data_IF_139482384468
#
_entry.id   IF_139482384468
#
_cell.length_a   1.000
_cell.length_b   1.000
_cell.length_c   1.000
_cell.angle_alpha   90.00
_cell.angle_beta   90.00
_cell.angle_gamma   90.00
#
_symmetry.space_group_name_H-M   'P 1'
#
loop_
_entity.id
_entity.type
_entity.pdbx_description
1 polymer ?
#
# COMPACT_ATOMS: atom_id res chain seq x y z
N UNK A 1 0.73 -39.17 -12.54
CA UNK A 1 2.03 -38.86 -12.44
C UNK A 1 2.37 -38.07 -11.14
N UNK A 2 3.03 -38.96 -10.05
CA UNK A 2 2.81 -38.88 -8.69
C UNK A 2 2.44 -37.38 -8.41
N UNK A 3 1.47 -36.93 -7.31
CA UNK A 3 1.77 -36.08 -6.39
C UNK A 3 2.34 -36.71 -5.08
N UNK A 4 3.26 -36.19 -5.02
CA UNK A 4 4.36 -36.14 -3.68
C UNK A 4 3.45 -36.15 -2.43
N UNK A 5 2.47 -36.47 -1.97
CA UNK A 5 2.38 -36.42 -0.26
C UNK A 5 3.51 -35.76 0.50
N UNK A 6 3.76 -35.07 1.01
CA UNK A 6 4.70 -34.37 1.78
C UNK A 6 4.28 -35.30 3.62
N UNK A 7 4.60 -35.65 3.66
CA UNK A 7 4.91 -36.77 5.42
C UNK A 7 5.44 -35.50 5.99
N UNK A 8 3.99 -35.72 7.35
CA UNK A 8 4.35 -34.41 8.30
C UNK A 8 5.46 -34.93 9.30
N UNK A 9 6.46 -35.04 9.10
CA UNK A 9 7.78 -34.84 10.30
C UNK A 9 8.87 -34.54 9.69
N UNK A 10 9.24 -34.42 8.52
CA UNK A 10 11.01 -34.13 7.76
C UNK A 10 10.61 -32.09 7.85
N UNK A 11 11.34 -31.35 8.95
CA UNK A 11 11.68 -30.11 8.80
C UNK A 11 12.48 -30.03 7.84
N UNK A 12 11.68 -29.04 7.06
CA UNK A 12 12.93 -28.44 5.41
C UNK A 12 13.80 -27.91 6.21
N UNK A 13 15.28 -28.09 5.47
CA UNK A 13 16.34 -27.55 7.00
C UNK A 13 16.49 -26.63 5.57
N UNK A 14 15.84 -25.69 5.38
CA UNK A 14 16.19 -24.45 4.38
C UNK A 14 15.29 -23.41 5.02
N UNK A 15 15.84 -22.00 4.73
CA UNK A 15 15.24 -20.82 5.72
C UNK A 15 13.71 -20.74 5.10
N UNK A 16 13.14 -20.14 5.83
CA UNK A 16 11.52 -19.31 5.94
C UNK A 16 11.65 -17.78 6.17
N UNK A 17 11.36 -16.96 4.98
CA UNK A 17 11.26 -15.86 5.51
C UNK A 17 9.75 -14.94 5.61
N UNK A 18 8.91 -14.02 6.41
CA UNK A 18 8.28 -13.95 6.65
C UNK A 18 8.54 -12.15 6.50
N UNK A 19 7.80 -11.30 5.99
CA UNK A 19 8.21 -10.12 5.64
C UNK A 19 7.10 -8.71 5.53
N UNK A 20 7.21 -7.95 6.78
CA UNK A 20 6.31 -7.04 6.49
C UNK A 20 6.90 -5.64 5.90
N UNK A 21 6.71 -5.23 4.52
CA UNK A 21 6.99 -4.01 3.92
C UNK A 21 6.42 -2.53 4.40
N UNK A 22 6.29 -1.86 4.94
CA UNK A 22 5.48 -0.63 5.71
C UNK A 22 6.09 0.37 4.88
N UNK A 23 5.66 1.54 5.73
CA UNK A 23 6.13 2.63 5.12
C UNK A 23 7.67 2.95 5.73
N UNK A 24 7.75 2.85 6.61
CA UNK A 24 9.28 3.67 7.55
C UNK A 24 10.20 2.37 7.47
N UNK A 25 9.35 1.48 7.98
CA UNK A 25 10.55 -0.19 8.44
C UNK A 25 9.85 -1.34 7.57
N UNK A 26 10.92 -2.67 7.36
CA UNK A 26 10.75 -3.59 6.89
C UNK A 26 11.13 -4.46 7.86
N UNK A 27 9.62 -5.00 8.30
CA UNK A 27 10.12 -5.76 9.39
C UNK A 27 10.01 -7.29 9.14
N UNK A 28 11.69 -8.08 9.14
CA UNK A 28 11.86 -9.66 8.57
C UNK A 28 11.82 -10.54 10.43
N UNK A 29 10.84 -11.56 9.65
CA UNK A 29 10.80 -12.21 10.87
C UNK A 29 11.26 -13.53 9.45
N UNK A 30 12.49 -14.54 10.19
CA UNK A 30 13.01 -15.55 9.96
C UNK A 30 13.13 -16.99 10.71
N UNK A 31 12.88 -17.64 10.27
CA UNK A 31 13.25 -19.29 10.28
C UNK A 31 14.57 -20.11 9.76
N UNK A 32 15.47 -20.30 10.67
CA UNK A 32 16.87 -20.97 10.14
C UNK A 32 16.54 -22.67 9.94
N UNK A 33 17.28 -23.49 9.53
CA UNK A 33 17.16 -24.56 9.02
C UNK A 33 16.84 -24.97 10.75
N UNK A 34 17.77 -25.09 11.53
CA UNK A 34 17.61 -24.98 13.23
C UNK A 34 16.54 -25.21 13.74
N UNK A 35 15.36 -24.28 12.99
CA UNK A 35 14.22 -23.70 13.20
C UNK A 35 14.52 -22.03 14.54
N UNK A 36 15.52 -21.81 14.60
CA UNK A 36 15.53 -20.85 15.61
C UNK A 36 14.89 -19.62 14.74
N UNK A 37 14.21 -18.74 15.58
CA UNK A 37 13.27 -17.46 14.92
C UNK A 37 14.31 -16.67 14.92
N UNK A 38 14.61 -15.80 13.88
CA UNK A 38 15.56 -14.08 14.41
C UNK A 38 14.31 -13.49 13.48
N UNK A 39 14.37 -11.98 14.16
CA UNK A 39 13.64 -11.09 14.08
C UNK A 39 14.46 -9.81 13.06
N UNK A 40 14.75 -9.12 12.16
CA UNK A 40 15.68 -7.89 11.55
C UNK A 40 14.60 -6.38 10.85
N UNK A 41 15.25 -6.05 11.14
CA UNK A 41 14.49 -4.47 11.06
C UNK A 41 15.61 -3.69 10.15
N UNK A 42 15.20 -3.20 9.28
CA UNK A 42 15.56 -1.72 8.18
C UNK A 42 14.82 -0.65 7.94
N UNK A 43 15.48 0.38 7.26
CA UNK A 43 14.57 1.13 6.82
C UNK A 43 14.00 0.69 5.89
N UNK A 44 12.77 1.43 5.47
CA UNK A 44 12.06 0.94 4.16
C UNK A 44 12.73 1.14 3.11
N UNK A 45 13.10 2.78 3.15
CA UNK A 45 13.75 3.08 2.03
C UNK A 45 15.29 3.73 2.31
N UNK A 46 16.39 3.30 2.16
CA UNK A 46 17.45 3.54 2.25
C UNK A 46 18.72 3.58 1.20
N UNK A 47 18.34 4.45 0.01
CA UNK A 47 19.27 4.18 -1.28
C UNK A 47 20.69 4.10 -1.60
N UNK A 48 20.99 5.36 -0.70
CA UNK A 48 22.99 4.76 -0.30
C UNK A 48 22.94 3.30 0.10
N UNK A 49 22.29 2.43 0.54
CA UNK A 49 22.89 1.13 1.23
C UNK A 49 22.36 -0.10 0.61
N UNK A 50 20.83 0.10 -0.35
CA UNK A 50 20.18 -1.32 -0.64
C UNK A 50 19.28 -0.40 -2.10
N UNK A 51 18.89 -1.11 -2.67
CA UNK A 51 17.59 -1.15 -3.70
C UNK A 51 16.30 -2.08 -2.94
N UNK A 52 16.36 -2.92 -2.79
CA UNK A 52 15.22 -3.38 -1.50
C UNK A 52 15.60 -3.83 -0.22
N UNK A 53 14.57 -3.18 0.28
CA UNK A 53 15.19 -3.49 1.68
C UNK A 53 14.76 -5.24 2.33
N UNK A 54 13.32 -5.73 1.79
CA UNK A 54 13.68 -7.05 2.06
C UNK A 54 14.80 -7.89 1.36
N UNK A 55 15.14 -7.87 0.22
CA UNK A 55 16.15 -8.45 -0.30
C UNK A 55 17.63 -8.48 0.86
N UNK A 56 17.65 -7.12 0.86
CA UNK A 56 19.07 -6.76 1.44
C UNK A 56 19.15 -7.55 3.46
N UNK A 57 17.71 -7.53 3.58
CA UNK A 57 17.48 -7.93 4.77
C UNK A 57 17.72 -10.03 4.54
N UNK A 58 16.93 -10.31 3.42
CA UNK A 58 17.63 -11.45 3.34
C UNK A 58 19.14 -11.78 3.32
N UNK A 59 19.58 -11.64 2.61
CA UNK A 59 21.00 -11.55 2.44
C UNK A 59 21.70 -11.25 3.29
N UNK A 60 21.43 -10.54 4.16
CA UNK A 60 22.53 -10.21 5.63
C UNK A 60 22.08 -11.47 6.68
N UNK A 61 20.87 -11.89 6.84
CA UNK A 61 20.19 -13.21 7.82
C UNK A 61 21.21 -14.42 6.55
N UNK A 62 21.24 -14.70 5.99
CA UNK A 62 21.85 -15.55 4.86
C UNK A 62 23.62 -15.38 4.99
N UNK A 63 24.14 -14.60 5.58
CA UNK A 63 25.64 -13.85 4.99
C UNK A 63 26.00 -13.94 4.13
N UNK A 64 24.91 -13.70 2.93
CA UNK A 64 25.88 -13.20 1.72
C UNK A 64 25.90 -12.14 0.78
N UNK A 65 26.80 -11.99 0.23
CA UNK A 65 26.98 -10.33 -0.53
C UNK A 65 25.74 -9.75 -1.33
N UNK A 66 25.85 -9.15 -1.31
CA UNK A 66 24.99 -7.51 -1.65
C UNK A 66 24.64 -8.16 -3.20
N UNK A 67 25.80 -8.55 -3.62
CA UNK A 67 25.63 -8.76 -5.72
C UNK A 67 25.12 -10.29 -5.33
N UNK A 68 25.21 -11.00 -4.47
CA UNK A 68 24.67 -12.72 -4.46
C UNK A 68 23.04 -13.09 -4.88
N UNK A 69 22.81 -13.93 -5.78
CA UNK A 69 21.64 -14.62 -5.82
C UNK A 69 20.83 -15.13 -4.59
N UNK A 70 19.94 -15.11 -3.79
CA UNK A 70 19.02 -16.22 -2.93
C UNK A 70 18.66 -17.39 -3.43
N UNK A 71 19.32 -18.38 -3.45
CA UNK A 71 19.26 -19.78 -4.23
C UNK A 71 18.18 -20.76 -3.13
N UNK A 72 17.24 -21.20 -3.84
CA UNK A 72 16.03 -22.29 -3.86
C UNK A 72 16.71 -23.45 -2.90
N UNK A 73 18.01 -23.27 -3.10
CA UNK A 73 18.37 -25.04 -2.31
C UNK A 73 18.89 -23.95 -1.07
N UNK A 74 18.86 -22.65 -0.11
CA UNK A 74 18.70 -22.45 0.77
C UNK A 74 17.79 -22.02 1.29
N UNK A 75 16.63 -21.51 0.30
CA UNK A 75 15.97 -20.86 0.77
C UNK A 75 14.09 -21.60 -0.02
N UNK A 76 13.02 -21.64 1.41
CA UNK A 76 12.28 -22.43 1.05
C UNK A 76 11.52 -21.79 0.14
N UNK A 77 11.04 -20.62 1.28
CA UNK A 77 9.51 -19.69 0.62
C UNK A 77 10.11 -18.03 1.22
N UNK A 78 9.76 -17.25 0.85
CA UNK A 78 9.68 -16.06 1.26
C UNK A 78 7.59 -15.53 0.99
N UNK A 79 7.16 -14.92 1.98
CA UNK A 79 5.95 -14.28 2.46
C UNK A 79 6.03 -12.95 2.64
N UNK A 80 5.26 -12.11 2.15
CA UNK A 80 5.75 -10.75 1.98
C UNK A 80 4.26 -9.87 1.94
N UNK A 81 4.43 -8.86 3.01
CA UNK A 81 3.10 -8.31 2.85
C UNK A 81 3.99 -6.64 2.48
N UNK A 82 3.25 -5.63 1.78
CA UNK A 82 3.95 -4.32 1.48
C UNK A 82 2.68 -3.43 1.47
N UNK A 83 3.11 -2.14 1.51
CA UNK A 83 2.03 -1.22 1.46
C UNK A 83 2.50 -0.40 0.14
N UNK A 84 3.20 -1.04 -0.67
CA UNK A 84 3.35 -0.38 -2.17
C UNK A 84 1.92 0.51 -2.71
N UNK A 85 1.50 -0.56 -3.09
CA UNK A 85 -0.13 0.10 -3.91
C UNK A 85 -0.85 0.87 -2.99
N UNK A 86 -0.84 0.74 -1.06
CA UNK A 86 -1.60 1.94 -0.68
C UNK A 86 -1.33 2.94 -0.63
N UNK A 87 0.14 3.47 -0.59
CA UNK A 87 1.38 4.09 -0.63
C UNK A 87 1.13 5.05 -2.04
N UNK A 88 1.13 4.19 -2.90
CA UNK A 88 0.92 4.92 -3.92
C UNK A 88 -0.57 5.37 -4.65
N UNK A 89 -1.69 4.83 -3.93
CA UNK A 89 -2.90 5.25 -4.09
C UNK A 89 -3.43 6.86 -3.41
N UNK A 90 -2.67 6.47 -2.15
CA UNK A 90 -2.40 7.58 -1.36
C UNK A 90 -1.90 8.69 -2.29
N UNK A 91 -0.71 8.50 -2.61
CA UNK A 91 0.57 9.85 -3.18
C UNK A 91 -0.04 9.84 -4.82
N UNK A 92 -1.34 9.59 -5.56
CA UNK A 92 -1.52 9.44 -6.91
C UNK A 92 -0.25 9.21 -7.49
N UNK A 93 0.57 8.29 -7.00
CA UNK A 93 1.84 7.67 -7.43
C UNK A 93 1.36 6.52 -9.06
N UNK A 94 0.41 6.36 -9.43
CA UNK A 94 0.10 5.07 -10.18
C UNK A 94 0.62 5.19 -11.82
N UNK A 95 0.45 4.64 -12.35
CA UNK A 95 0.60 4.62 -14.04
C UNK A 95 -0.29 5.01 -14.60
N UNK A 96 -0.49 6.09 -15.53
CA UNK A 96 -1.29 7.02 -16.16
C UNK A 96 -2.15 5.94 -16.94
N UNK A 97 -3.68 5.75 -16.81
CA UNK A 97 -4.17 5.09 -17.18
C UNK A 97 -5.49 5.79 -18.07
N UNK A 98 -5.64 4.98 -18.76
CA UNK A 98 -7.06 5.07 -19.69
C UNK A 98 -8.28 4.25 -19.70
N UNK A 99 -9.06 4.30 -19.63
CA UNK A 99 -10.83 4.19 -19.24
C UNK A 99 -11.28 4.27 -21.03
N UNK A 100 -11.63 2.86 -21.52
CA UNK A 100 -12.93 2.55 -22.23
C UNK A 100 -13.94 1.76 -21.76
N UNK A 101 -14.89 2.84 -22.39
CA UNK A 101 -16.35 2.64 -21.95
C UNK A 101 -17.34 2.78 -22.67
N UNK A 102 -18.37 2.32 -22.86
CA UNK A 102 -19.71 2.37 -23.84
C UNK A 102 -19.73 3.62 -24.00
N UNK A 103 -20.23 4.36 -24.95
CA UNK A 103 -20.25 5.22 -25.63
C UNK A 103 -21.94 5.91 -24.82
N UNK A 104 -21.54 7.45 -24.75
CA UNK A 104 -22.66 7.61 -23.87
C UNK A 104 -22.60 7.80 -22.73
N UNK A 105 -21.69 7.34 -21.68
CA UNK A 105 -20.88 6.52 -20.46
C UNK A 105 -19.76 7.40 -20.10
N UNK A 106 -19.22 8.39 -20.60
CA UNK A 106 -17.99 8.83 -20.67
C UNK A 106 -17.79 9.12 -19.13
N UNK A 107 -18.50 9.84 -18.58
CA UNK A 107 -18.40 10.43 -17.04
C UNK A 107 -19.17 9.81 -15.79
N UNK A 108 -19.51 7.99 -16.26
CA UNK A 108 -20.16 7.83 -15.25
C UNK A 108 -19.44 7.20 -13.95
N UNK A 109 -17.95 7.12 -14.11
CA UNK A 109 -17.59 7.07 -12.98
C UNK A 109 -17.35 8.59 -12.21
N UNK A 110 -16.95 9.68 -12.97
CA UNK A 110 -16.52 10.72 -11.94
C UNK A 110 -18.05 11.09 -11.72
N UNK A 111 -19.42 11.43 -12.10
CA UNK A 111 -20.63 11.47 -11.78
C UNK A 111 -20.99 10.55 -10.56
N UNK A 112 -20.65 9.37 -10.37
CA UNK A 112 -20.41 8.12 -9.32
C UNK A 112 -21.99 8.05 -9.00
N UNK A 113 -22.57 7.88 -7.83
CA UNK A 113 -23.93 8.25 -7.46
C UNK A 113 -24.58 9.43 -6.95
N UNK A 114 -24.32 10.28 -7.00
CA UNK A 114 -24.36 11.70 -6.95
C UNK A 114 -24.54 11.97 -5.57
N UNK A 115 -23.76 11.06 -4.44
CA UNK A 115 -23.98 11.59 -2.70
C UNK A 115 -23.47 12.34 -2.46
N UNK A 116 -24.16 13.17 -1.38
CA UNK A 116 -23.27 14.42 -0.91
C UNK A 116 -22.61 13.93 0.91
N UNK A 117 -21.30 13.35 0.80
CA UNK A 117 -21.11 12.88 2.13
C UNK A 117 -21.05 14.04 3.17
N UNK A 118 -21.26 15.29 2.77
CA UNK A 118 -20.94 16.55 3.70
C UNK A 118 -22.47 17.00 3.06
N UNK A 119 -23.28 17.00 3.51
CA UNK A 119 -24.74 17.45 2.85
C UNK A 119 -24.66 19.00 3.35
N UNK A 120 -24.35 19.90 4.30
CA UNK A 120 -24.15 21.29 4.17
C UNK A 120 -23.12 21.66 3.88
N UNK A 121 -22.04 21.06 3.22
CA UNK A 121 -20.96 21.90 2.22
C UNK A 121 -21.37 22.57 0.77
N UNK A 122 -21.08 23.88 1.03
CA UNK A 122 -21.15 24.84 0.04
C UNK A 122 -20.43 24.36 -1.13
N UNK A 123 -19.12 24.06 -0.93
CA UNK A 123 -18.24 24.08 -1.60
C UNK A 123 -18.22 22.48 -2.02
N UNK A 124 -18.40 21.78 -2.78
CA UNK A 124 -18.07 19.97 -3.33
C UNK A 124 -16.96 20.02 -4.19
N UNK A 125 -16.25 19.44 -3.36
CA UNK A 125 -15.00 18.65 -3.91
C UNK A 125 -14.57 17.40 -4.55
N UNK A 126 -14.81 17.17 -5.81
CA UNK A 126 -14.74 15.83 -6.36
C UNK A 126 -13.23 15.06 -5.80
N UNK A 127 -13.70 14.36 -5.84
CA UNK A 127 -12.56 13.03 -5.49
C UNK A 127 -12.08 13.43 -6.80
N UNK A 128 -10.72 13.74 -6.87
CA UNK A 128 -9.49 13.44 -8.01
C UNK A 128 -9.64 11.55 -8.69
N UNK A 129 -9.95 11.91 -10.13
CA UNK A 129 -9.83 10.97 -10.98
C UNK A 129 -8.49 9.72 -10.82
N UNK A 130 -8.27 8.43 -10.59
CA UNK A 130 -7.54 7.32 -10.99
C UNK A 130 -7.00 7.33 -12.83
N UNK A 131 -7.42 8.35 -13.59
CA UNK A 131 -7.61 7.80 -14.87
C UNK A 131 -7.16 9.19 -15.91
N UNK A 132 -6.61 9.23 -16.92
CA UNK A 132 -6.02 10.26 -17.23
C UNK A 132 -6.95 10.82 -18.61
N UNK A 133 -7.13 9.66 -19.48
CA UNK A 133 -7.75 9.42 -20.84
C UNK A 133 -9.38 8.42 -20.53
N UNK A 134 -10.69 8.85 -21.77
CA UNK A 134 -11.75 8.13 -21.98
C UNK A 134 -11.65 7.83 -23.20
N UNK A 135 -11.73 7.13 -23.26
CA UNK A 135 -12.54 6.70 -24.93
C UNK A 135 -13.90 6.01 -25.24
N UNK A 136 -14.80 6.80 -25.68
CA UNK A 136 -16.19 5.88 -25.85
C UNK A 136 -15.89 5.04 -26.98
N UNK A 137 -16.06 3.85 -26.40
CA UNK A 137 -15.99 2.41 -27.51
C UNK A 137 -17.86 2.79 -28.63
N UNK A 138 -17.72 2.58 -29.39
CA UNK A 138 -19.43 2.43 -30.46
C UNK A 138 -19.21 0.82 -30.17
N UNK A 139 -20.37 0.62 -29.05
CA UNK A 139 -20.89 -0.82 -28.65
C UNK A 139 -21.91 -0.30 -28.24
N UNK A 140 -22.54 -1.25 -28.06
CA UNK A 140 -23.77 -1.80 -27.09
C UNK A 140 -24.36 -2.71 -27.27
N UNK A 141 -24.26 -3.79 -25.99
CA UNK A 141 -25.53 -5.05 -25.61
C UNK A 141 -26.23 -4.73 -24.69
N UNK A 142 -27.45 -5.11 -24.97
CA UNK A 142 -28.85 -5.26 -24.28
C UNK A 142 -28.72 -5.62 -23.06
N UNK A 143 -29.42 -5.87 -22.33
CA UNK A 143 -29.46 -6.59 -21.09
C UNK A 143 -29.73 -8.15 -20.67
N UNK A 144 -30.06 -8.28 -21.98
CA UNK A 144 -30.36 -10.17 -22.20
C UNK A 144 -29.23 -10.53 -23.24
N UNK A 145 -28.74 -9.43 -23.86
CA UNK A 145 -27.47 -9.90 -24.75
C UNK A 145 -27.48 -9.84 -26.18
N UNK A 146 -28.69 -9.29 -26.11
CA UNK A 146 -28.70 -8.76 -27.45
C UNK A 146 -27.53 -7.88 -27.88
N UNK A 147 -26.89 -7.73 -29.27
CA UNK A 147 -26.60 -6.81 -30.00
C UNK A 147 -27.15 -5.54 -30.18
N UNK A 148 -27.05 -4.57 -29.54
CA UNK A 148 -27.98 -3.47 -30.18
C UNK A 148 -27.08 -2.66 -31.29
N UNK A 149 -25.92 -2.31 -30.86
CA UNK A 149 -25.13 -1.89 -31.26
C UNK A 149 -23.68 -2.33 -31.90
N UNK A 150 -23.06 -3.14 -32.78
CA UNK A 150 -22.00 -4.02 -32.85
C UNK A 150 -20.52 -3.11 -32.49
N UNK A 151 -19.57 -3.70 -31.95
CA UNK A 151 -18.43 -3.04 -31.72
C UNK A 151 -17.58 -2.78 -33.33
N UNK A 152 -17.47 -1.24 -33.03
CA UNK A 152 -16.56 -0.83 -33.72
C UNK A 152 -14.89 -1.15 -33.81
N UNK A 153 -14.53 -1.95 -33.81
CA UNK A 153 -12.83 -2.63 -33.84
C UNK A 153 -12.09 -2.39 -34.85
N UNK A 154 -12.85 -1.21 -35.77
CA UNK A 154 -11.36 -0.10 -36.65
C UNK A 154 -11.22 1.09 -35.11
N UNK A 155 -12.48 1.35 -34.79
CA UNK A 155 -12.35 2.97 -33.73
C UNK A 155 -11.71 2.20 -33.16
N UNK A 156 -11.87 1.12 -32.35
CA UNK A 156 -10.83 0.77 -30.73
C UNK A 156 -9.58 0.94 -31.44
N UNK A 157 -8.87 0.42 -32.21
CA UNK A 157 -7.79 0.23 -32.84
C UNK A 157 -7.13 1.39 -33.17
N UNK A 158 -7.85 2.30 -33.85
CA UNK A 158 -7.30 3.79 -34.17
C UNK A 158 -6.90 4.60 -32.60
N UNK A 159 -8.68 4.12 -31.30
CA UNK A 159 -8.26 5.05 -30.44
C UNK A 159 -7.13 4.68 -29.58
N UNK A 160 -6.63 3.32 -29.21
CA UNK A 160 -5.55 2.42 -28.44
C UNK A 160 -4.38 2.52 -28.94
N UNK A 161 -4.40 2.66 -30.54
CA UNK A 161 -2.73 3.38 -31.06
C UNK A 161 -2.75 4.70 -30.98
N UNK A 162 -3.26 5.48 -31.11
CA UNK A 162 -3.38 6.91 -30.65
C UNK A 162 -2.62 6.78 -28.85
N UNK A 163 -3.47 6.63 -28.08
CA UNK A 163 -2.83 6.05 -26.51
C UNK A 163 -1.94 6.03 -26.21
N UNK A 164 -1.27 4.72 -27.11
CA UNK A 164 -0.22 3.72 -26.78
C UNK A 164 0.92 4.53 -27.42
N UNK A 165 0.67 5.30 -28.67
CA UNK A 165 1.76 6.77 -28.85
C UNK A 165 1.82 7.83 -28.27
N UNK A 166 1.10 8.04 -27.72
CA UNK A 166 1.14 9.17 -26.35
C UNK A 166 1.72 8.47 -25.10
N UNK A 167 1.99 7.19 -25.01
CA UNK A 167 3.29 6.71 -24.18
C UNK A 167 2.20 6.46 -23.35
N UNK A 168 0.91 5.70 -22.99
CA UNK A 168 -0.13 5.06 -22.50
C UNK A 168 0.44 3.60 -22.38
N UNK A 169 0.26 3.04 -21.45
CA UNK A 169 0.31 1.29 -21.30
C UNK A 169 -0.22 0.84 -20.32
N UNK A 170 -1.34 1.71 -20.05
CA UNK A 170 -2.57 1.10 -19.19
C UNK A 170 -3.55 1.45 -19.34
N UNK A 171 -4.59 0.18 -19.48
CA UNK A 171 -5.90 0.20 -19.72
C UNK A 171 -7.05 -0.25 -18.82
N UNK A 172 -8.13 0.57 -19.01
CA UNK A 172 -9.22 -0.17 -17.78
C UNK A 172 -10.21 -0.08 -19.02
N UNK A 173 -10.90 -1.74 -18.93
CA UNK A 173 -12.01 -1.52 -20.05
C UNK A 173 -13.35 -1.85 -19.52
N UNK A 174 -14.10 -0.82 -19.25
CA UNK A 174 -15.77 -1.29 -18.74
C UNK A 174 -16.60 -0.83 -19.35
N UNK A 175 -17.29 -2.13 -19.75
CA UNK A 175 -18.70 -1.82 -21.03
C UNK A 175 -19.65 -1.93 -20.31
N UNK A 176 -21.21 -1.28 -20.70
CA UNK A 176 -22.27 -1.83 -19.92
C UNK A 176 -22.68 -3.49 -20.20
N UNK A 177 -23.04 -4.05 -19.31
CA UNK A 177 -23.84 -5.73 -19.41
C UNK A 177 -22.31 -6.26 -19.42
N UNK A 178 -20.91 -5.79 -19.54
CA UNK A 178 -19.49 -6.41 -19.56
C UNK A 178 -19.42 -7.75 -18.46
N UNK A 179 -20.14 -7.32 -17.61
CA UNK A 179 -20.05 -8.39 -16.44
C UNK A 179 -20.30 -9.86 -16.83
N UNK A 180 -21.68 -9.83 -17.82
CA UNK A 180 -22.01 -10.92 -17.98
C UNK A 180 -22.03 -11.42 -19.49
N UNK A 181 -21.76 -10.28 -20.49
CA UNK A 181 -21.74 -10.68 -22.04
C UNK A 181 -20.13 -10.05 -22.07
N UNK A 182 -19.11 -10.80 -22.22
CA UNK A 182 -17.92 -10.26 -22.21
C UNK A 182 -16.62 -10.52 -23.49
N UNK A 183 -18.03 -10.59 -24.77
CA UNK A 183 -17.30 -10.65 -25.54
C UNK A 183 -16.34 -9.51 -26.21
N UNK A 184 -17.53 -8.46 -25.87
CA UNK A 184 -16.72 -7.04 -26.43
C UNK A 184 -15.42 -6.58 -25.78
N UNK A 185 -15.49 -6.81 -24.25
CA UNK A 185 -14.47 -6.40 -23.60
C UNK A 185 -13.42 -7.23 -23.68
N UNK A 186 -13.35 -8.92 -24.14
CA UNK A 186 -12.35 -9.69 -24.77
C UNK A 186 -11.90 -9.38 -25.74
N UNK A 187 -12.68 -9.14 -26.76
CA UNK A 187 -11.79 -8.28 -28.50
C UNK A 187 -11.14 -7.34 -28.02
N UNK A 188 -11.56 -6.13 -27.20
CA UNK A 188 -11.01 -4.72 -26.98
C UNK A 188 -9.41 -5.26 -26.03
N UNK A 189 -9.86 -6.25 -25.48
CA UNK A 189 -8.19 -6.52 -24.32
C UNK A 189 -7.61 -7.33 -25.63
N UNK A 190 -7.59 -8.42 -26.64
CA UNK A 190 -6.91 -8.73 -27.34
C UNK A 190 -6.25 -7.55 -28.26
N UNK A 191 -7.39 -6.56 -28.87
CA UNK A 191 -6.86 -5.41 -29.81
C UNK A 191 -5.69 -4.50 -28.65
N UNK A 192 -5.90 -4.57 -27.75
CA UNK A 192 -4.80 -3.50 -26.45
C UNK A 192 -3.35 -4.84 -26.73
N UNK A 193 -3.99 -5.85 -26.09
CA UNK A 193 -2.63 -6.47 -26.47
C UNK A 193 -1.90 -6.66 -27.30
N UNK A 194 -2.50 -6.86 -28.49
CA UNK A 194 -1.74 -6.85 -29.85
C UNK A 194 -0.81 -5.55 -30.33
N UNK A 195 -1.54 -4.13 -29.84
CA UNK A 195 -0.93 -2.78 -30.28
C UNK A 195 0.30 -2.62 -28.97
N UNK A 196 0.47 -3.41 -27.63
CA UNK A 196 1.49 -3.51 -27.02
C UNK A 196 1.09 -2.61 -25.53
N UNK A 197 0.11 -2.75 -25.26
CA UNK A 197 -0.05 -2.16 -23.82
C UNK A 197 0.65 -3.23 -22.55
N UNK A 198 0.69 -3.02 -21.95
CA UNK A 198 1.89 -3.88 -20.90
C UNK A 198 0.92 -4.32 -19.48
N UNK A 199 -0.27 -3.35 -19.47
CA UNK A 199 -1.42 -3.78 -18.03
C UNK A 199 -2.88 -3.35 -19.08
N UNK A 200 -3.77 -4.57 -18.93
CA UNK A 200 -5.02 -4.49 -19.42
C UNK A 200 -5.82 -5.34 -18.76
N UNK A 201 -6.40 -4.08 -17.72
CA UNK A 201 -7.44 -4.55 -16.49
C UNK A 201 -9.20 -4.67 -17.06
N UNK A 202 -9.32 -6.41 -17.73
CA UNK A 202 -11.01 -6.28 -18.04
C UNK A 202 -11.72 -6.07 -17.25
N UNK A 203 -13.30 -5.67 -16.81
CA UNK A 203 -14.13 -5.32 -16.04
C UNK A 203 -14.84 -6.48 -15.26
N UNK A 204 -15.05 -7.66 -16.17
CA UNK A 204 -15.36 -9.02 -16.20
C UNK A 204 -14.70 -9.71 -15.27
N UNK A 205 -13.62 -9.29 -15.67
CA UNK A 205 -12.28 -10.15 -14.76
C UNK A 205 -11.90 -9.54 -13.68
N UNK A 206 -11.67 -8.86 -13.51
CA UNK A 206 -11.69 -7.71 -12.15
C UNK A 206 -12.83 -7.78 -11.00
N UNK A 207 -13.96 -7.43 -11.35
CA UNK A 207 -15.13 -7.65 -10.76
C UNK A 207 -15.95 -8.09 -11.58
N UNK A 208 -16.68 -8.92 -11.24
CA UNK A 208 -17.78 -9.15 -12.67
C UNK A 208 -18.92 -9.51 -11.38
N UNK A 209 -19.37 -8.09 -11.24
CA UNK A 209 -20.67 -7.51 -10.93
C UNK A 209 -21.40 -6.47 -11.42
N UNK A 210 -22.82 -6.55 -11.52
CA UNK A 210 -23.73 -5.82 -12.63
C UNK A 210 -23.91 -4.48 -12.18
N UNK A 211 -23.31 -3.80 -11.53
CA UNK A 211 -23.38 -2.09 -10.85
C UNK A 211 -21.57 -2.01 -11.88
N UNK A 212 -22.14 -0.79 -13.13
CA UNK A 212 -21.32 -0.21 -13.86
C UNK A 212 -20.34 0.77 -12.94
N UNK A 213 -20.73 1.57 -12.24
CA UNK A 213 -19.62 2.43 -11.06
C UNK A 213 -18.76 1.50 -10.07
N UNK A 214 -18.99 0.81 -9.55
CA UNK A 214 -18.58 0.20 -8.74
C UNK A 214 -17.41 -0.74 -9.50
N UNK A 215 -17.62 -1.45 -10.44
CA UNK A 215 -16.90 -2.67 -10.92
C UNK A 215 -16.33 -1.53 -11.89
N UNK A 216 -16.15 -0.55 -12.71
CA UNK A 216 -15.38 0.41 -13.27
C UNK A 216 -14.56 0.84 -12.49
N UNK A 217 -14.75 1.42 -11.23
CA UNK A 217 -13.69 2.16 -9.98
C UNK A 217 -12.64 1.21 -9.51
N UNK A 218 -13.38 -0.44 -9.01
CA UNK A 218 -12.43 -1.28 -9.10
C UNK A 218 -11.42 -1.82 -10.41
N UNK A 219 -11.96 -1.37 -11.22
CA UNK A 219 -11.13 -1.83 -13.04
C UNK A 219 -10.11 -1.08 -13.14
N UNK A 220 -10.58 0.40 -12.60
CA UNK A 220 -9.37 1.61 -12.79
C UNK A 220 -8.28 1.30 -11.77
N UNK A 221 -8.51 0.90 -10.42
CA UNK A 221 -7.59 1.04 -9.24
C UNK A 221 -6.73 -0.13 -9.94
N UNK A 222 -7.47 -1.22 -10.30
CA UNK A 222 -6.68 -2.14 -10.93
C UNK A 222 -5.79 -1.84 -11.65
N UNK A 223 -5.94 -1.50 -13.21
CA UNK A 223 -5.05 -0.66 -13.81
C UNK A 223 -4.09 -0.01 -13.76
N UNK A 224 -4.52 0.68 -12.33
CA UNK A 224 -3.92 1.85 -12.22
C UNK A 224 -2.23 1.85 -11.27
N UNK A 225 -2.68 0.46 -10.48
CA UNK A 225 -1.67 -0.11 -9.50
C UNK A 225 -0.63 -0.81 -9.74
N UNK A 226 -1.79 -2.12 -10.79
CA UNK A 226 -1.21 -3.40 -10.81
C UNK A 226 0.57 -3.19 -11.77
N UNK A 227 0.80 -2.29 -12.48
CA UNK A 227 1.92 -1.78 -13.16
C UNK A 227 3.19 -1.70 -12.12
N UNK A 228 2.77 -0.98 -11.00
CA UNK A 228 3.87 -0.56 -9.86
C UNK A 228 3.89 -1.83 -8.97
N UNK A 229 2.76 -2.64 -9.03
CA UNK A 229 3.28 -3.95 -8.22
C UNK A 229 4.25 -5.27 -8.41
N UNK A 230 3.69 -4.97 -10.28
CA UNK A 230 4.77 -5.99 -10.89
C UNK A 230 5.62 -5.59 -10.84
N UNK A 231 6.63 -3.96 -10.92
CA UNK A 231 7.69 -4.19 -11.37
C UNK A 231 8.53 -4.37 -9.87
N UNK A 232 7.80 -3.91 -8.51
CA UNK A 232 8.42 -4.37 -7.57
C UNK A 232 8.60 -5.92 -7.20
N UNK A 233 7.14 -6.32 -7.72
CA UNK A 233 7.37 -8.21 -7.66
C UNK A 233 9.03 -8.71 -8.21
N UNK A 234 8.30 -8.29 -9.82
CA UNK A 234 9.88 -8.60 -10.87
C UNK A 234 11.15 -8.19 -9.74
N UNK A 235 11.19 -6.95 -9.55
CA UNK A 235 12.73 -6.47 -8.47
C UNK A 235 12.94 -7.52 -7.54
N UNK A 236 11.91 -7.73 -6.57
CA UNK A 236 12.60 -9.33 -5.60
C UNK A 236 12.52 -10.66 -6.10
N UNK A 237 11.63 -10.91 -7.56
CA UNK A 237 11.98 -11.91 -7.65
C UNK A 237 12.78 -12.30 -8.57
N UNK A 238 13.12 -11.35 -9.21
CA UNK A 238 14.80 -11.14 -10.16
C UNK A 238 16.57 -11.40 -8.90
N UNK A 239 16.01 -11.62 -7.83
CA UNK A 239 16.68 -11.46 -7.06
C UNK A 239 17.36 -13.37 -6.16
N UNK A 240 15.60 -14.02 -6.22
CA UNK A 240 15.98 -15.43 -6.01
C UNK A 240 14.86 -16.36 -6.69
N UNK A 241 15.66 -16.40 -8.07
CA UNK A 241 15.07 -17.16 -9.05
C UNK A 241 14.71 -18.77 -8.82
N UNK A 242 13.33 -19.21 -8.93
CA UNK A 242 13.16 -20.88 -8.04
C UNK A 242 12.19 -20.45 -6.95
N UNK A 243 12.92 -19.30 -6.48
CA UNK A 243 12.23 -19.63 -4.89
C UNK A 243 10.56 -19.30 -4.87
N UNK A 244 9.74 -19.80 -3.90
CA UNK A 244 8.43 -19.44 -3.72
C UNK A 244 8.63 -18.55 -2.74
N UNK A 245 7.80 -17.48 -3.76
CA UNK A 245 7.49 -16.11 -3.11
C UNK A 245 6.04 -15.68 -3.32
N UNK A 246 5.65 -15.75 -1.97
CA UNK A 246 4.31 -15.14 -1.71
C UNK A 246 3.71 -13.74 -0.99
N UNK A 247 2.57 -13.34 -1.57
CA UNK A 247 2.39 -11.64 -2.05
C UNK A 247 0.91 -12.09 -0.68
N UNK A 248 0.83 -10.93 0.33
CA UNK A 248 -0.56 -11.28 1.40
C UNK A 248 -1.42 -10.24 0.76
N UNK A 249 -2.39 -10.94 0.48
CA UNK A 249 -3.47 -9.89 -0.14
C UNK A 249 -4.77 -9.24 0.80
N UNK A 250 -5.21 -7.96 0.54
CA UNK A 250 -6.37 -7.29 1.29
C UNK A 250 -7.51 -8.51 2.55
N UNK A 251 -7.69 -9.56 1.93
CA UNK A 251 -8.24 -10.60 2.47
C UNK A 251 -7.44 -11.67 3.60
N UNK A 252 -6.52 -11.37 3.74
CA UNK A 252 -6.12 -11.80 5.17
C UNK A 252 -5.51 -13.43 4.06
N UNK A 253 -5.44 -13.72 2.95
CA UNK A 253 -4.85 -14.82 2.24
C UNK A 253 -3.33 -14.36 1.03
N UNK A 254 -2.85 -15.49 1.51
CA UNK A 254 -1.59 -15.34 0.36
C UNK A 254 -2.10 -15.87 -0.85
N UNK A 255 -1.05 -15.36 -1.86
CA UNK A 255 -1.14 -15.35 -3.41
C UNK A 255 0.23 -15.52 -3.71
N UNK A 256 0.71 -16.53 -4.83
CA UNK A 256 1.96 -16.84 -5.93
C UNK A 256 1.95 -14.88 -5.90
N UNK A 257 3.46 -15.12 -6.16
CA UNK A 257 3.64 -13.30 -6.55
C UNK A 257 3.13 -12.97 -8.25
N UNK A 258 3.26 -14.17 -8.85
CA UNK A 258 2.84 -13.52 -10.37
C UNK A 258 1.02 -13.85 -10.50
N UNK A 259 0.19 -14.24 -9.32
CA UNK A 259 -1.22 -13.41 -9.16
C UNK A 259 -1.78 -12.76 -8.90
N UNK A 260 -0.69 -11.74 -8.13
CA UNK A 260 -0.91 -10.78 -6.99
C UNK A 260 -1.41 -9.38 -7.98
N UNK A 261 -2.23 -8.84 -7.65
CA UNK A 261 -3.48 -7.37 -8.56
C UNK A 261 -3.33 -6.22 -7.43
N UNK A 262 -3.36 -5.38 -8.39
CA UNK A 262 -3.44 -4.10 -7.69
C UNK A 262 -4.98 -4.31 -6.72
N UNK A 263 -5.83 -4.51 -7.33
CA UNK A 263 -6.71 -4.69 -6.51
C UNK A 263 -7.20 -5.36 -5.19
N UNK A 264 -6.02 -6.51 -5.09
CA UNK A 264 -6.40 -7.35 -3.74
C UNK A 264 -4.97 -7.05 -2.75
N UNK A 265 -3.88 -5.60 -3.54
CA UNK A 265 -2.19 -5.59 -2.70
C UNK A 265 -3.38 -4.43 -1.49
N UNK A 266 -4.09 -3.20 -1.25
CA UNK A 266 -4.56 -2.61 -0.70
C UNK A 266 -4.86 -3.22 0.62
N UNK A 267 -4.08 -2.29 1.83
CA UNK A 267 -4.41 -2.53 3.01
C UNK A 267 -3.72 -3.94 2.96
N UNK A 268 -2.87 -4.79 2.36
CA UNK A 268 -1.98 -6.33 2.22
C UNK A 268 -1.51 -6.42 3.93
N UNK A 269 -0.69 -5.41 4.32
CA UNK A 269 -0.05 -5.53 5.59
C UNK A 269 -0.42 -5.51 6.36
N UNK A 270 -1.59 -4.78 6.89
CA UNK A 270 -2.87 -4.38 8.22
C UNK A 270 -3.30 -5.56 8.20
N UNK A 271 -4.21 -6.49 7.03
CA UNK A 271 -4.58 -7.63 6.50
C UNK A 271 -3.58 -8.56 7.90
N UNK A 272 -2.28 -8.97 7.40
CA UNK A 272 -1.93 -9.55 7.78
C UNK A 272 -1.41 -9.71 9.11
N UNK A 273 -1.58 -8.68 10.08
CA UNK A 273 -1.53 -8.02 11.49
C UNK A 273 -2.64 -8.40 12.14
N UNK A 274 -3.92 -8.35 11.72
CA UNK A 274 -5.45 -8.53 12.24
C UNK A 274 -4.82 -10.18 12.14
N UNK A 275 -4.76 -11.38 10.93
CA UNK A 275 -4.50 -12.65 11.32
C UNK A 275 -3.45 -13.00 12.76
N UNK A 276 -2.44 -12.37 12.46
CA UNK A 276 -1.25 -12.92 13.59
C UNK A 276 -2.21 -12.34 14.84
N UNK A 277 -2.55 -11.15 14.72
CA UNK A 277 -3.29 -10.42 16.36
C UNK A 277 -4.71 -11.35 16.62
N UNK A 278 -5.25 -12.46 15.79
CA UNK A 278 -6.45 -12.66 16.04
C UNK A 278 -6.52 -14.39 16.37
N UNK A 279 -5.01 -14.50 15.63
CA UNK A 279 -4.70 -16.25 16.36
C UNK A 279 -3.68 -16.33 17.89
N UNK A 280 -2.76 -15.24 17.99
CA UNK A 280 -2.08 -14.52 19.30
C UNK A 280 -3.32 -14.70 20.66
N UNK A 281 -4.51 -13.93 20.47
CA UNK A 281 -5.58 -13.46 20.81
C UNK A 281 -6.12 -14.75 21.44
N UNK A 282 -6.78 -15.83 20.01
CA UNK A 282 -7.22 -16.52 20.43
C UNK A 282 -6.96 -17.88 21.48
N UNK A 283 -5.19 -17.87 21.26
CA UNK A 283 -3.95 -18.62 22.05
C UNK A 283 -4.79 -18.37 23.48
N UNK A 284 -4.35 -17.01 23.65
CA UNK A 284 -4.90 -16.05 25.24
C UNK A 284 -5.89 -16.48 25.96
N UNK A 285 -7.09 -17.01 24.51
CA UNK A 285 -8.53 -17.34 24.95
C UNK A 285 -9.24 -15.98 24.75
N UNK A 286 -9.20 -14.97 24.43
CA UNK A 286 -9.48 -13.87 23.97
C UNK A 286 -10.43 -14.11 22.71
N UNK A 287 -11.77 -14.07 22.52
CA UNK A 287 -12.66 -13.96 21.44
C UNK A 287 -13.16 -12.48 20.57
N UNK A 288 -12.85 -11.53 21.34
CA UNK A 288 -13.14 -10.31 21.21
C UNK A 288 -12.02 -9.00 21.85
N UNK A 289 -11.60 -8.54 20.10
CA UNK A 289 -10.26 -7.83 20.59
C UNK A 289 -10.51 -6.58 19.40
N UNK A 290 -10.22 -5.68 19.93
CA UNK A 290 -9.32 -4.43 19.07
C UNK A 290 -7.90 -4.15 18.39
N UNK A 291 -7.88 -3.93 17.52
CA UNK A 291 -6.25 -4.09 16.92
C UNK A 291 -6.23 -2.88 16.75
N UNK A 292 -5.09 -2.18 17.24
CA UNK A 292 -4.37 -0.95 17.03
C UNK A 292 -2.61 -1.22 16.85
N UNK A 293 -2.36 -0.85 15.14
CA UNK A 293 -1.65 -1.00 14.39
C UNK A 293 -1.34 0.55 14.11
N UNK A 294 0.01 1.25 15.28
CA UNK A 294 0.44 2.47 14.48
C UNK A 294 2.03 2.47 13.78
N UNK A 295 1.99 2.49 13.05
CA UNK A 295 3.06 2.93 11.93
C UNK A 295 3.83 4.18 12.60
N UNK A 296 4.93 4.27 11.19
CA UNK A 296 5.56 5.48 10.77
C UNK A 296 4.39 6.42 9.67
N UNK A 297 3.57 5.99 9.10
CA UNK A 297 2.45 7.00 8.56
C UNK A 297 0.93 6.68 8.53
N UNK A 298 0.76 5.98 9.18
CA UNK A 298 -0.41 5.62 9.28
C UNK A 298 -0.41 4.78 10.76
N UNK A 299 -1.78 4.76 11.09
CA UNK A 299 -2.57 4.01 12.58
C UNK A 299 -3.85 3.34 11.98
N UNK A 300 -3.43 1.63 12.03
CA UNK A 300 -4.46 1.08 11.40
C UNK A 300 -5.33 0.50 12.61
N UNK A 301 -6.33 0.69 12.35
CA UNK A 301 -7.56 -0.26 13.55
C UNK A 301 -8.56 -0.97 13.00
N UNK A 302 -9.01 -2.00 13.87
CA UNK A 302 -9.44 -3.33 13.36
C UNK A 302 -10.59 -3.87 14.27
N UNK A 303 -11.55 -4.42 14.17
CA UNK A 303 -12.43 -5.14 15.13
C UNK A 303 -12.65 -6.65 15.20
N UNK A 304 -12.53 -7.24 15.77
CA UNK A 304 -12.72 -8.64 15.51
C UNK A 304 -13.42 -9.45 17.24
N UNK A 305 -14.58 -10.17 16.66
CA UNK A 305 -16.12 -10.82 17.56
C UNK A 305 -16.41 -11.76 16.99
N UNK A 306 -15.54 -12.76 17.17
CA UNK A 306 -15.79 -14.11 17.43
C UNK A 306 -15.08 -14.61 15.23
N UNK A 307 -15.26 -13.59 14.67
CA UNK A 307 -15.07 -13.91 13.00
C UNK A 307 -14.28 -12.63 12.71
N UNK A 308 -13.65 -13.14 11.22
CA UNK A 308 -13.45 -11.84 10.48
C UNK A 308 -14.44 -10.94 9.72
N UNK A 309 -14.31 -9.37 10.08
CA UNK A 309 -15.42 -8.71 9.80
C UNK A 309 -14.74 -8.15 8.02
N UNK A 310 -15.51 -8.24 7.43
CA UNK A 310 -15.24 -7.91 5.69
C UNK A 310 -16.21 -6.53 5.21
N UNK A 311 -15.57 -5.55 4.80
CA UNK A 311 -16.20 -4.78 3.76
C UNK A 311 -15.95 -5.64 2.64
N UNK A 312 -17.37 -5.40 1.60
CA UNK A 312 -17.12 -5.59 -0.06
C UNK A 312 -17.76 -4.64 -0.84
N UNK A 313 -17.69 -3.19 -0.27
CA UNK A 313 -17.37 -1.79 -0.74
C UNK A 313 -16.60 -1.08 -0.06
N UNK A 314 -15.78 -0.73 0.30
CA UNK A 314 -15.12 0.35 0.66
C UNK A 314 -14.41 1.71 0.03
N UNK A 315 -13.86 2.72 0.88
CA UNK A 315 -13.79 3.40 -0.18
C UNK A 315 -12.39 3.92 0.51
N UNK A 316 -11.45 3.85 -0.24
CA UNK A 316 -9.79 4.28 0.44
C UNK A 316 -8.82 5.58 -0.38
N UNK A 317 -8.60 6.35 -0.20
CA UNK A 317 -8.36 7.62 -0.52
C UNK A 317 -8.92 8.38 -1.31
N UNK A 318 -10.22 8.50 -0.97
CA UNK A 318 -11.28 8.94 -1.82
C UNK A 318 -11.83 8.03 -3.16
N UNK A 319 -11.20 6.91 -3.42
CA UNK A 319 -11.46 5.82 -4.23
C UNK A 319 -12.38 4.87 -4.16
N UNK A 320 -13.62 4.47 -4.59
CA UNK A 320 -14.17 3.54 -4.23
C UNK A 320 -13.77 1.56 -4.60
N UNK A 321 -13.64 0.64 -4.07
CA UNK A 321 -13.98 0.04 -4.91
C UNK A 321 -14.44 -1.01 -4.30
N UNK A 322 -14.67 -1.97 -5.06
CA UNK A 322 -15.52 -3.73 -4.33
C UNK A 322 -14.73 -5.05 -5.01
N UNK A 323 -13.75 -5.09 -3.39
CA UNK A 323 -13.00 -5.81 -3.22
C UNK A 323 -13.07 -6.70 -2.17
N UNK A 324 -13.07 -7.85 -1.73
CA UNK A 324 -13.32 -8.35 -0.57
C UNK A 324 -12.07 -8.15 0.42
N UNK A 325 -11.88 -7.04 1.84
CA UNK A 325 -10.99 -7.08 2.65
C UNK A 325 -11.64 -6.78 3.79
N UNK A 326 -10.57 -7.51 4.18
CA UNK A 326 -10.66 -7.05 6.02
C UNK A 326 -11.18 -5.33 6.73
N UNK A 327 -11.87 -5.49 7.47
CA UNK A 327 -12.00 -4.31 7.85
C UNK A 327 -11.44 -3.75 8.41
N UNK A 328 -10.78 -2.62 7.87
CA UNK A 328 -10.04 -2.00 8.64
C UNK A 328 -10.33 -0.63 8.29
N UNK A 329 -9.78 0.19 9.53
CA UNK A 329 -10.08 1.89 9.83
C UNK A 329 -8.63 2.29 9.70
N UNK A 330 -8.17 3.47 8.39
CA UNK A 330 -6.52 3.32 8.98
C UNK A 330 -6.83 5.31 8.97
N UNK A 331 -5.82 5.61 9.88
CA UNK A 331 -6.14 7.28 9.91
C UNK A 331 -4.70 7.70 9.23
N UNK A 332 -4.63 8.69 8.88
CA UNK A 332 -3.23 9.39 8.22
C UNK A 332 -2.67 10.26 9.53
N UNK A 333 -2.43 8.90 10.69
CA UNK A 333 -1.36 9.68 11.95
C UNK A 333 -0.44 8.47 12.18
N UNK A 334 0.50 8.53 12.43
CA UNK A 334 1.40 8.24 12.69
C UNK A 334 2.74 8.70 13.02
N UNK A 335 3.92 7.56 13.56
CA UNK A 335 5.14 8.18 14.16
C UNK A 335 6.26 8.82 13.45
N UNK A 336 5.84 9.04 11.77
CA UNK A 336 6.65 10.12 11.26
C UNK A 336 5.24 11.66 10.45
N UNK A 337 4.25 11.53 10.89
CA UNK A 337 3.55 12.56 11.21
C UNK A 337 4.22 13.81 11.51
N UNK A 338 4.46 14.97 10.58
CA UNK A 338 5.41 15.93 10.02
C UNK A 338 4.80 17.24 11.73
N UNK A 339 5.22 17.71 12.47
CA UNK A 339 4.77 18.67 13.63
C UNK A 339 4.89 20.13 12.81
N UNK A 340 3.83 20.82 12.84
CA UNK A 340 3.98 22.21 12.12
C UNK A 340 3.38 22.96 13.44
N UNK A 341 4.26 24.17 13.15
CA UNK A 341 3.64 25.72 14.00
C UNK A 341 3.49 27.13 13.02
N UNK A 342 2.12 27.16 12.89
CA UNK A 342 1.50 28.40 12.14
C UNK A 342 2.34 29.72 12.76
N UNK A 343 2.30 30.11 13.72
CA UNK A 343 2.80 31.44 14.53
C UNK A 343 1.30 31.61 15.53
N UNK A 344 0.57 30.61 15.19
CA UNK A 344 -0.94 30.35 16.60
C UNK A 344 -0.88 29.51 16.67
N UNK A 345 -1.18 27.95 16.40
CA UNK A 345 -1.31 26.64 16.66
C UNK A 345 -0.47 25.33 16.35
N UNK A 346 -0.17 24.76 17.01
CA UNK A 346 0.44 22.97 16.55
C UNK A 346 -0.91 22.66 16.16
N UNK A 347 -0.22 21.98 14.33
CA UNK A 347 -0.77 20.46 14.31
C UNK A 347 0.07 19.50 13.86
N UNK A 348 -0.35 18.40 13.83
CA UNK A 348 0.56 16.96 13.42
C UNK A 348 -0.34 16.70 11.88
N UNK A 349 0.77 16.47 10.91
CA UNK A 349 0.27 15.66 9.66
C UNK A 349 -0.61 17.07 9.16
N UNK A 350 -1.36 16.38 8.22
CA UNK A 350 -1.27 14.72 7.64
C UNK A 350 -0.10 14.31 6.58
N UNK A 351 0.93 15.62 6.56
CA UNK A 351 2.07 14.58 5.72
C UNK A 351 3.04 13.86 6.80
N UNK A 352 3.67 12.81 6.43
CA UNK A 352 4.55 12.12 6.96
C UNK A 352 5.87 12.25 6.71
N UNK A 353 6.64 12.12 7.53
CA UNK A 353 8.31 12.45 6.98
C UNK A 353 8.97 10.71 6.12
N UNK A 354 7.90 9.77 6.24
CA UNK A 354 8.66 8.82 5.49
C UNK A 354 10.02 7.98 6.29
N UNK A 355 10.45 7.27 5.64
CA UNK A 355 11.82 6.57 5.96
C UNK A 355 12.79 7.67 5.83
N UNK A 356 12.91 8.28 4.42
CA UNK A 356 13.71 9.07 4.17
C UNK A 356 12.93 10.32 3.49
N UNK A 357 13.42 11.13 3.88
CA UNK A 357 14.60 11.84 4.91
C UNK A 357 14.18 11.39 6.21
N UNK A 358 12.68 10.73 6.46
CA UNK A 358 12.67 10.37 7.89
C UNK A 358 12.54 11.53 8.83
N UNK A 359 11.89 11.59 10.02
CA UNK A 359 11.91 12.05 11.20
C UNK A 359 13.57 12.65 11.69
N UNK A 360 13.28 13.85 12.40
CA UNK A 360 14.64 14.71 12.42
C UNK A 360 15.83 13.95 13.09
N UNK A 361 15.48 12.70 13.87
CA UNK A 361 16.27 12.24 14.71
C UNK A 361 16.90 10.86 13.78
N UNK A 362 16.55 10.87 12.50
CA UNK A 362 16.66 9.24 11.64
C UNK A 362 18.18 9.76 11.22
N UNK A 363 18.61 10.94 11.23
CA UNK A 363 20.26 11.38 10.86
C UNK A 363 20.08 11.89 9.41
N UNK A 364 19.38 12.06 8.88
CA UNK A 364 19.18 12.36 7.62
C UNK A 364 18.69 14.15 7.28
N UNK A 365 18.65 14.53 7.62
CA UNK A 365 18.11 16.42 7.52
C UNK A 365 16.43 16.12 7.67
N UNK A 366 15.53 15.54 8.15
CA UNK A 366 14.46 15.29 8.23
C UNK A 366 13.36 16.48 8.87
N UNK A 367 12.52 16.80 8.77
CA UNK A 367 11.69 18.00 9.78
C UNK A 367 11.33 17.32 11.31
N UNK A 368 11.37 17.23 12.21
CA UNK A 368 10.24 17.31 13.37
C UNK A 368 9.37 16.52 13.41
N UNK A 369 9.30 14.94 14.25
CA UNK A 369 7.74 14.10 13.51
C UNK A 369 7.54 13.66 15.01
N UNK A 370 6.50 13.27 14.90
CA UNK A 370 5.32 12.34 16.41
C UNK A 370 6.93 11.36 17.38
N UNK A 371 7.72 10.89 16.14
CA UNK A 371 8.78 9.81 16.94
C UNK A 371 9.84 10.67 17.37
N UNK A 372 10.28 12.14 16.85
CA UNK A 372 11.32 13.22 17.49
C UNK A 372 10.24 13.59 18.91
N UNK A 373 9.18 13.38 19.01
CA UNK A 373 8.53 14.16 20.25
C UNK A 373 8.15 12.71 21.14
N UNK A 374 8.58 11.79 20.66
CA UNK A 374 8.81 10.61 21.72
C UNK A 374 9.95 10.24 21.98
N UNK A 375 11.18 10.87 21.42
CA UNK A 375 12.46 10.92 21.74
C UNK A 375 12.63 12.18 22.42
N UNK A 376 12.21 13.21 22.33
CA UNK A 376 12.43 14.27 22.97
C UNK A 376 12.08 13.96 24.38
N UNK A 377 10.48 13.30 24.74
CA UNK A 377 10.30 13.00 25.94
C UNK A 377 10.74 11.89 26.81
N UNK A 378 11.84 11.28 25.92
CA UNK A 378 12.08 9.43 26.37
C UNK A 378 11.35 8.55 26.31
N UNK A 379 10.09 8.64 25.91
CA UNK A 379 9.47 7.14 25.72
C UNK A 379 10.22 6.49 24.78
N UNK A 380 10.49 6.80 23.61
CA UNK A 380 11.67 6.18 22.95
C UNK A 380 13.15 6.35 23.36
N UNK A 381 13.84 5.49 23.84
CA UNK A 381 15.01 5.88 24.34
C UNK A 381 16.00 5.37 23.21
N UNK A 382 16.68 5.64 22.54
CA UNK A 382 17.44 5.38 21.26
C UNK A 382 18.85 4.15 21.47
N UNK A 383 18.97 4.46 22.43
CA UNK A 383 19.40 3.04 23.16
C UNK A 383 19.26 1.72 22.88
N UNK A 384 17.96 1.68 22.91
CA UNK A 384 17.35 0.28 22.95
C UNK A 384 16.45 0.39 21.33
N UNK A 385 16.62 1.19 20.56
CA UNK A 385 16.03 1.43 19.30
C UNK A 385 16.92 0.37 17.87
N UNK A 386 16.69 0.02 17.24
CA UNK A 386 17.73 -0.23 15.94
C UNK A 386 18.64 0.48 15.22
N UNK A 387 19.33 0.17 15.48
CA UNK A 387 20.84 0.92 14.46
C UNK A 387 21.29 0.98 13.70
N UNK A 388 20.19 1.47 12.60
CA UNK A 388 20.08 1.28 11.08
C UNK A 388 20.02 2.87 10.55
N UNK A 389 20.57 3.74 11.69
CA UNK A 389 20.47 5.38 11.13
C UNK A 389 22.17 5.79 10.30
N UNK A 390 22.38 6.82 9.50
CA UNK A 390 23.47 7.71 9.34
C UNK A 390 23.83 6.54 8.41
N UNK A 391 25.48 7.79 7.69
CA UNK A 391 25.74 7.21 6.47
C UNK A 391 26.28 5.39 6.46
N UNK A 392 26.68 4.67 7.42
CA UNK A 392 26.64 3.09 7.75
C UNK A 392 25.38 2.44 7.60
N UNK A 393 24.25 2.91 8.04
CA UNK A 393 23.24 2.31 8.57
C UNK A 393 23.62 1.24 9.69
N UNK A 394 24.00 1.86 10.98
CA UNK A 394 25.08 1.21 12.05
C UNK A 394 24.74 2.16 13.47
N UNK A 395 23.81 3.46 13.37
CA UNK A 395 24.04 4.44 13.97
C UNK A 395 22.64 4.40 14.81
N UNK A 396 22.26 4.82 16.06
CA UNK A 396 20.81 5.03 17.05
C UNK A 396 20.71 6.27 16.37
N UNK A 397 19.34 6.38 16.92
CA UNK A 397 18.59 7.62 16.44
C UNK A 397 19.67 8.81 16.86
N UNK A 398 19.27 10.04 16.94
CA UNK A 398 19.64 11.11 17.16
C UNK A 398 18.96 12.30 17.96
N UNK A 399 19.89 11.92 19.06
CA UNK A 399 19.11 13.01 20.46
C UNK A 399 19.30 14.29 20.76
N UNK A 400 20.27 14.45 20.04
CA UNK A 400 21.01 16.01 19.98
C UNK A 400 20.40 16.66 19.13
N UNK A 401 20.38 15.97 17.47
CA UNK A 401 19.43 17.14 16.35
C UNK A 401 17.99 17.37 17.03
N UNK A 402 17.24 15.65 17.87
CA UNK A 402 15.99 16.33 18.23
C UNK A 402 15.71 17.78 19.46
N UNK A 403 16.59 17.67 20.25
CA UNK A 403 16.95 18.72 21.42
C UNK A 403 17.19 19.98 20.90
N UNK A 404 18.01 20.11 20.02
CA UNK A 404 18.31 21.24 18.92
C UNK A 404 17.15 21.99 18.36
N UNK A 405 16.60 21.10 17.37
CA UNK A 405 15.02 21.58 16.81
C UNK A 405 14.07 21.89 17.30
N UNK A 406 13.37 21.29 18.45
CA UNK A 406 12.90 21.52 19.41
C UNK A 406 13.31 23.07 20.20
N UNK A 407 14.48 22.90 20.90
CA UNK A 407 14.70 24.65 21.30
C UNK A 407 14.51 25.31 19.97
N UNK A 408 14.84 25.47 19.14
CA UNK A 408 14.25 25.93 17.87
C UNK A 408 12.85 26.35 17.34
N UNK A 409 12.09 25.51 17.89
CA UNK A 409 10.61 25.76 17.56
C UNK A 409 9.96 26.32 18.83
N UNK A 410 10.85 26.11 19.86
CA UNK A 410 10.35 26.82 21.33
C UNK A 410 10.53 28.36 21.43
N UNK A 411 11.92 28.79 20.45
CA UNK A 411 12.00 30.09 20.24
C UNK A 411 11.04 30.75 19.57
N UNK A 412 10.83 29.84 17.64
CA UNK A 412 10.16 30.36 17.13
C UNK A 412 8.06 30.51 17.91
N UNK A 413 8.04 29.78 18.35
CA UNK A 413 6.38 29.77 19.30
C UNK A 413 6.75 31.34 20.56
N UNK A 414 7.53 31.56 21.13
CA UNK A 414 7.66 32.37 21.92
C UNK A 414 7.87 34.04 21.43
N UNK A 415 8.92 33.93 20.09
CA UNK A 415 8.31 34.93 19.43
C UNK A 415 7.36 35.43 18.56
N UNK A 416 6.60 34.64 18.33
CA UNK A 416 5.20 35.03 18.33
C UNK A 416 4.15 35.11 18.63
N UNK A 417 4.00 33.97 20.14
CA UNK A 417 3.39 34.32 21.23
C UNK A 417 3.30 34.85 22.47
N UNK A 418 4.91 35.45 22.56
CA UNK A 418 5.22 36.31 24.00
C UNK A 418 5.17 34.92 24.74
N UNK A 419 4.54 33.54 24.82
CA UNK A 419 4.66 32.65 25.84
C UNK A 419 6.14 31.76 25.91
N UNK A 420 6.72 31.60 26.40
CA UNK A 420 7.98 30.74 26.94
C UNK A 420 7.65 29.61 27.32
N UNK A 421 7.90 28.12 26.25
CA UNK A 421 7.67 26.80 26.94
C UNK A 421 9.41 26.19 26.86
N UNK A 422 9.66 25.19 28.13
CA UNK A 422 10.39 24.57 27.74
C UNK A 422 10.46 23.52 26.21
N UNK A 423 11.28 22.96 25.65
CA UNK A 423 11.23 22.28 24.37
C UNK A 423 10.85 21.06 24.52
N UNK A 424 10.30 20.52 25.76
CA UNK A 424 9.79 19.41 26.39
C UNK A 424 8.34 19.71 26.55
N UNK A 425 7.84 20.54 26.79
CA UNK A 425 6.47 20.99 26.77
C UNK A 425 6.04 21.11 25.85
N UNK A 426 6.36 21.70 24.61
CA UNK A 426 6.36 22.10 23.18
C UNK A 426 6.15 19.98 22.71
N UNK A 427 6.75 19.53 22.94
CA UNK A 427 7.13 18.23 22.18
C UNK A 427 5.77 17.44 23.15
N UNK A 428 5.26 17.71 24.14
CA UNK A 428 4.19 16.92 24.59
C UNK A 428 3.06 17.70 24.52
N UNK A 429 2.97 18.75 23.77
CA UNK A 429 1.87 19.29 23.12
C UNK A 429 1.40 19.16 22.01
N UNK A 430 2.83 18.53 20.98
CA UNK A 430 2.19 17.77 19.84
C UNK A 430 1.86 16.34 19.87
N UNK A 431 2.38 15.50 21.09
CA UNK A 431 1.84 14.60 21.48
C UNK A 431 0.36 14.30 22.02
N UNK A 432 -0.18 15.14 22.54
CA UNK A 432 -2.11 15.49 23.25
C UNK A 432 -2.72 15.36 22.22
N UNK A 433 -2.24 16.61 20.87
CA UNK A 433 -2.27 16.83 19.40
C UNK A 433 -2.87 15.59 18.41
N UNK A 434 -1.62 14.76 18.78
CA UNK A 434 -1.40 13.65 17.87
C UNK A 434 -2.47 12.54 18.71
N UNK A 435 -2.59 12.05 19.92
CA UNK A 435 -3.42 11.05 20.70
C UNK A 435 -5.03 11.20 20.26
N UNK A 436 -4.98 13.12 20.66
CA UNK A 436 -6.57 13.26 20.96
C UNK A 436 -6.88 13.55 18.71
N UNK A 437 -6.20 13.32 18.17
CA UNK A 437 -6.93 12.91 16.72
C UNK A 437 -6.80 11.15 16.38
N UNK A 438 -6.59 10.39 17.44
CA UNK A 438 -6.54 8.67 16.98
C UNK A 438 -7.29 8.58 17.91
#
# INVERSE_FOLDING_TARGET
MNQAQTSPGEQDKRWQFWIDRGGTFTDIVARAPDGRLTTHKLLSENPEQYKDAAVAGIKRLLGIGASDDISPAVVESVKMGTTVATNALLERKGDATALLITKGFRDALRIAYQNRPRLFDRHIVLPELLYDKVVEVEERLGAHGDVITPLDQAQVRRELGALHAQGLRSVAIVLMHGYRFTQHEETIAGIAAEIGFTQISVSHKVSPMMKLVSRGDTTVVDAYLSPILRRYVDQVASQMDGVRLWFMQSNGGLTDAHRFQGKDSILSGPAGGIVGMVRTAKTAGFDKIIGFDMGGTSTDVSHYAGEFEREFETQVAGVRMRAPMMSIHTVAAGGGSILHFDGSRYRVGPDSAGANPGPASYRRGGQLAVTDCNVMLGKIQPKYFPAVFGPAADQSLDRDAVFQKFSDMAEQIFAATGSRRAPEEVAEGFIEIAVGNM
#
